data_IF_169906227234
#
_entry.id   IF_169906227234
#
_cell.length_a   1.000
_cell.length_b   1.000
_cell.length_c   1.000
_cell.angle_alpha   90.00
_cell.angle_beta   90.00
_cell.angle_gamma   90.00
#
_symmetry.space_group_name_H-M   'P 1'
#
loop_
_entity.id
_entity.type
_entity.pdbx_description
1 polymer ?
#
# COMPACT_ATOMS: atom_id res chain seq x y z
N UNK A 1 -23.92 -27.50 -17.63
CA UNK A 1 -23.55 -26.12 -18.74
C UNK A 1 -22.51 -25.89 -18.75
N UNK A 2 -22.30 -25.54 -20.36
CA UNK A 2 -20.94 -25.05 -20.74
C UNK A 2 -20.65 -23.64 -20.50
N UNK A 3 -20.07 -23.24 -19.73
CA UNK A 3 -19.72 -22.24 -18.76
C UNK A 3 -18.84 -21.11 -19.71
N UNK A 4 -18.40 -21.72 -20.65
CA UNK A 4 -17.48 -21.21 -21.99
C UNK A 4 -17.92 -21.66 -23.57
N UNK A 5 -18.15 -20.28 -24.13
CA UNK A 5 -17.94 -20.21 -25.71
C UNK A 5 -16.84 -20.56 -25.69
N UNK A 6 -16.14 -20.91 -27.11
CA UNK A 6 -14.70 -20.93 -27.69
C UNK A 6 -14.59 -19.28 -28.37
N UNK A 7 -14.89 -18.38 -27.92
CA UNK A 7 -14.53 -17.17 -27.92
C UNK A 7 -13.20 -16.58 -26.90
N UNK A 8 -12.63 -15.43 -27.87
CA UNK A 8 -11.32 -14.58 -27.16
C UNK A 8 -11.02 -14.98 -25.74
N UNK A 9 -12.21 -14.06 -24.95
CA UNK A 9 -12.14 -14.22 -23.09
C UNK A 9 -11.83 -15.58 -22.84
N UNK A 10 -12.39 -15.87 -23.17
CA UNK A 10 -13.07 -17.42 -22.78
C UNK A 10 -12.03 -18.73 -22.67
N UNK A 11 -10.90 -18.31 -23.82
CA UNK A 11 -9.84 -18.92 -24.16
C UNK A 11 -8.69 -18.34 -22.80
N UNK A 12 -8.79 -17.06 -22.38
CA UNK A 12 -7.42 -16.42 -21.74
C UNK A 12 -8.81 -17.18 -20.11
N UNK A 13 -9.82 -16.96 -19.95
CA UNK A 13 -10.44 -17.47 -18.93
C UNK A 13 -9.96 -19.47 -18.27
N UNK A 14 -10.50 -19.89 -19.59
CA UNK A 14 -9.62 -21.24 -19.77
C UNK A 14 -7.62 -21.56 -19.46
N UNK A 15 -7.17 -20.67 -19.77
CA UNK A 15 -5.98 -20.53 -19.85
C UNK A 15 -5.14 -20.35 -18.20
N UNK A 16 -6.48 -18.99 -17.51
CA UNK A 16 -6.16 -19.15 -16.65
C UNK A 16 -6.38 -20.29 -14.99
N UNK A 17 -7.38 -20.53 -15.49
CA UNK A 17 -8.39 -22.00 -14.86
C UNK A 17 -6.95 -23.30 -15.25
N UNK A 18 -5.89 -23.36 -16.19
CA UNK A 18 -5.23 -24.11 -16.75
C UNK A 18 -4.21 -24.12 -15.37
N UNK A 19 -4.16 -22.45 -14.87
CA UNK A 19 -2.39 -22.44 -14.02
C UNK A 19 -2.23 -21.28 -14.98
N UNK A 20 -1.87 -20.85 -16.22
CA UNK A 20 -0.82 -20.62 -16.99
C UNK A 20 -1.36 -18.50 -16.61
N UNK A 21 -0.20 -18.31 -16.50
CA UNK A 21 -0.09 -16.61 -16.56
C UNK A 21 -0.85 -16.35 -17.53
N UNK A 22 -1.47 -15.38 -17.19
CA UNK A 22 -2.18 -14.44 -18.60
C UNK A 22 -1.43 -13.06 -18.71
N UNK A 23 -1.51 -12.94 -19.67
CA UNK A 23 -0.14 -11.40 -20.53
C UNK A 23 -1.53 -10.01 -19.98
N UNK A 24 -0.91 -8.85 -20.42
CA UNK A 24 -1.16 -7.39 -20.32
C UNK A 24 -2.40 -7.34 -20.95
N UNK A 25 -2.28 -7.95 -22.66
CA UNK A 25 -3.22 -7.33 -23.14
C UNK A 25 -4.41 -8.76 -23.06
N UNK A 26 -4.12 -9.65 -22.93
CA UNK A 26 -5.52 -10.70 -22.47
C UNK A 26 -6.19 -9.84 -21.36
N UNK A 27 -5.40 -9.43 -20.48
CA UNK A 27 -6.47 -8.90 -18.96
C UNK A 27 -6.86 -7.77 -19.71
N UNK A 28 -6.43 -6.84 -20.60
CA UNK A 28 -7.00 -5.73 -21.07
C UNK A 28 -8.21 -6.44 -21.85
N UNK A 29 -7.76 -7.26 -22.90
CA UNK A 29 -8.87 -8.28 -23.92
C UNK A 29 -10.56 -8.44 -22.56
N UNK A 30 -10.06 -9.26 -21.48
CA UNK A 30 -10.85 -9.46 -20.58
C UNK A 30 -11.62 -8.22 -19.28
N UNK A 31 -10.91 -7.18 -19.11
CA UNK A 31 -11.29 -5.51 -18.83
C UNK A 31 -12.30 -5.05 -19.46
N UNK A 32 -12.25 -5.30 -20.87
CA UNK A 32 -12.94 -4.02 -21.54
C UNK A 32 -13.71 -5.25 -22.25
N UNK A 33 -14.19 -6.28 -22.39
CA UNK A 33 -14.81 -7.35 -23.32
C UNK A 33 -15.29 -8.47 -22.62
N UNK A 34 -14.56 -9.43 -21.27
CA UNK A 34 -14.99 -9.92 -20.35
C UNK A 34 -16.48 -10.24 -20.03
N UNK A 35 -17.19 -11.10 -20.37
CA UNK A 35 -18.06 -11.54 -19.23
C UNK A 35 -17.91 -11.61 -17.73
N UNK A 36 -18.49 -10.43 -17.15
CA UNK A 36 -18.41 -10.21 -16.00
C UNK A 36 -18.57 -11.59 -14.77
N UNK A 37 -19.87 -12.04 -14.95
CA UNK A 37 -20.01 -13.58 -14.57
C UNK A 37 -19.03 -14.37 -14.30
N UNK A 38 -18.36 -14.66 -15.63
CA UNK A 38 -17.64 -15.88 -15.75
C UNK A 38 -16.25 -15.21 -15.37
N UNK A 39 -15.58 -14.56 -15.21
CA UNK A 39 -14.77 -13.85 -14.53
C UNK A 39 -14.60 -13.63 -13.21
N UNK A 40 -16.39 -13.45 -12.63
CA UNK A 40 -16.05 -13.91 -11.50
C UNK A 40 -16.00 -15.34 -10.79
N UNK A 41 -16.73 -16.27 -11.77
CA UNK A 41 -17.05 -17.50 -11.00
C UNK A 41 -15.15 -18.02 -11.64
N UNK A 42 -14.39 -17.74 -12.39
CA UNK A 42 -12.62 -17.93 -12.27
C UNK A 42 -11.93 -17.64 -11.06
N UNK A 43 -12.32 -16.07 -11.03
CA UNK A 43 -11.63 -15.43 -10.01
C UNK A 43 -11.93 -16.39 -8.63
N UNK A 44 -13.15 -17.03 -8.39
CA UNK A 44 -13.70 -17.26 -7.06
C UNK A 44 -12.84 -18.77 -7.40
N UNK A 45 -12.90 -19.85 -8.31
CA UNK A 45 -11.94 -21.00 -8.47
C UNK A 45 -10.59 -20.89 -7.91
N UNK A 46 -10.18 -19.83 -8.97
CA UNK A 46 -8.83 -19.58 -8.73
C UNK A 46 -7.92 -19.36 -6.98
N UNK A 47 -9.46 -17.97 -6.35
CA UNK A 47 -9.06 -18.14 -4.89
C UNK A 47 -9.37 -19.55 -4.07
N UNK A 48 -10.03 -20.35 -4.14
CA UNK A 48 -10.74 -21.78 -3.54
C UNK A 48 -9.64 -22.62 -3.31
N UNK A 49 -9.19 -22.26 -5.29
CA UNK A 49 -7.58 -23.54 -5.04
C UNK A 49 -6.26 -23.09 -3.78
N UNK A 50 -6.23 -21.51 -3.23
CA UNK A 50 -5.07 -21.06 -2.50
C UNK A 50 -5.86 -20.97 -1.43
N UNK A 51 -7.10 -20.88 -0.95
CA UNK A 51 -7.13 -20.66 0.68
C UNK A 51 -8.63 -21.69 0.69
N UNK A 52 -9.22 -22.12 1.93
CA UNK A 52 -10.46 -22.62 1.51
C UNK A 52 -11.49 -21.73 1.72
N UNK A 53 -12.51 -22.24 0.86
CA UNK A 53 -13.69 -21.47 0.86
C UNK A 53 -14.62 -21.28 2.36
N UNK A 54 -14.18 -22.01 2.51
CA UNK A 54 -15.02 -21.83 4.44
C UNK A 54 -14.00 -21.04 4.92
N UNK A 55 -12.90 -20.17 4.94
CA UNK A 55 -12.11 -19.49 5.95
C UNK A 55 -11.75 -18.21 5.21
N UNK A 56 -12.13 -17.23 5.85
CA UNK A 56 -12.07 -15.54 5.76
C UNK A 56 -11.51 -15.38 7.05
N UNK A 57 -10.30 -14.78 6.21
CA UNK A 57 -9.15 -14.07 7.57
C UNK A 57 -9.62 -12.32 7.78
N UNK A 58 -9.23 -11.68 9.25
CA UNK A 58 -9.54 -10.16 8.79
C UNK A 58 -8.51 -9.86 9.81
N UNK A 59 -7.82 -8.82 9.97
CA UNK A 59 -7.15 -8.12 11.57
C UNK A 59 -7.84 -6.96 11.24
N UNK A 60 -7.92 -6.74 13.03
CA UNK A 60 -8.25 -5.82 13.71
C UNK A 60 -7.30 -4.61 13.93
N UNK A 61 -7.37 -3.05 13.08
CA UNK A 61 -5.61 -2.61 13.52
C UNK A 61 -6.81 -0.93 13.29
N UNK A 62 -5.76 -0.49 14.26
CA UNK A 62 -6.28 1.16 14.47
C UNK A 62 -4.76 2.09 13.59
N UNK A 63 -6.05 2.77 12.36
CA UNK A 63 -5.38 3.46 11.57
C UNK A 63 -4.63 5.23 12.76
N UNK A 64 -3.66 5.44 12.77
CA UNK A 64 -3.13 6.53 13.18
C UNK A 64 -2.84 7.18 12.03
N UNK A 65 -3.08 8.75 12.58
CA UNK A 65 -3.05 9.71 11.46
C UNK A 65 -2.04 10.39 12.10
N UNK A 66 -0.41 10.24 12.15
CA UNK A 66 0.23 11.18 13.12
C UNK A 66 0.94 12.51 12.89
N UNK A 67 0.17 13.40 11.54
CA UNK A 67 0.17 14.48 11.04
C UNK A 67 -0.38 14.57 9.95
N UNK A 68 -1.21 15.83 9.82
CA UNK A 68 -2.37 15.89 8.68
C UNK A 68 -1.28 17.09 8.02
N UNK A 69 -0.03 17.70 8.26
CA UNK A 69 0.89 18.65 7.85
C UNK A 69 1.53 17.63 6.57
N UNK A 70 1.35 17.99 5.23
CA UNK A 70 1.77 17.38 4.17
C UNK A 70 2.47 18.63 3.33
N UNK A 71 3.69 18.36 2.41
CA UNK A 71 3.74 19.13 0.91
C UNK A 71 3.61 18.51 -0.85
N UNK A 72 2.88 17.31 -0.28
CA UNK A 72 2.26 16.59 -1.59
C UNK A 72 1.20 17.28 -2.19
N UNK A 73 0.41 17.72 -1.65
CA UNK A 73 -0.97 18.42 -2.57
C UNK A 73 -1.57 17.57 -3.52
N UNK A 74 -1.79 16.02 -3.04
CA UNK A 74 -2.44 15.39 -3.84
C UNK A 74 -4.17 16.19 -4.43
N UNK A 75 -4.78 15.94 -5.51
CA UNK A 75 -5.72 16.78 -6.01
C UNK A 75 -7.38 16.07 -4.74
N UNK A 76 -7.37 14.99 -4.88
CA UNK A 76 -8.05 14.57 -4.03
C UNK A 76 -8.04 14.20 -2.56
N UNK A 77 -6.97 14.53 -1.93
CA UNK A 77 -6.83 14.23 -0.26
C UNK A 77 -7.38 15.45 0.32
N UNK A 78 -8.36 14.84 0.94
CA UNK A 78 -8.98 15.94 2.08
C UNK A 78 -8.30 15.97 3.26
N UNK A 79 -7.28 15.27 3.69
CA UNK A 79 -6.64 15.38 4.91
C UNK A 79 -5.74 16.09 5.27
N UNK A 80 -5.11 16.34 4.19
CA UNK A 80 -4.14 17.37 4.07
C UNK A 80 -3.99 18.69 4.50
N UNK A 81 -3.25 18.93 5.58
CA UNK A 81 -3.25 20.54 5.71
C UNK A 81 -2.02 21.57 5.64
N UNK A 82 -1.82 22.53 5.10
CA UNK A 82 -0.74 23.15 4.22
C UNK A 82 0.31 23.59 5.85
N UNK A 83 1.63 23.26 5.21
CA UNK A 83 2.56 23.65 6.08
C UNK A 83 2.23 25.37 6.88
N UNK A 84 2.33 25.70 8.16
CA UNK A 84 1.86 27.12 8.61
C UNK A 84 0.68 28.00 8.47
N UNK A 85 -0.51 27.26 7.76
CA UNK A 85 -1.95 27.57 7.75
C UNK A 85 -2.47 27.10 9.11
N UNK A 86 -1.57 26.94 10.42
CA UNK A 86 -1.55 26.73 11.84
C UNK A 86 -3.46 26.32 12.21
N UNK A 87 -3.99 25.24 11.30
CA UNK A 87 -4.82 23.77 11.34
C UNK A 87 -4.22 22.60 11.45
N UNK A 88 -3.22 22.32 10.87
CA UNK A 88 -2.79 20.81 11.38
C UNK A 88 -1.96 20.60 12.20
N UNK A 89 -1.81 19.29 12.46
CA UNK A 89 -1.08 18.72 14.12
C UNK A 89 -0.18 18.15 13.91
N UNK A 90 0.68 18.18 14.86
CA UNK A 90 1.35 16.40 14.90
C UNK A 90 1.05 16.20 16.00
N UNK A 91 0.71 14.74 16.44
CA UNK A 91 0.49 13.94 17.55
C UNK A 91 1.63 13.42 18.29
N UNK A 92 1.68 13.88 19.80
CA UNK A 92 2.40 13.30 20.64
C UNK A 92 2.37 11.40 20.78
N UNK A 93 4.04 11.16 21.40
CA UNK A 93 3.89 9.94 21.37
C UNK A 93 2.74 9.18 22.36
N UNK A 94 2.24 10.14 23.33
CA UNK A 94 1.45 9.92 24.45
C UNK A 94 -0.08 9.68 23.48
N UNK A 95 -0.44 10.79 22.92
CA UNK A 95 -1.70 10.70 22.44
C UNK A 95 -1.72 9.17 21.30
N UNK A 96 -0.88 9.20 20.38
CA UNK A 96 -0.75 8.23 19.99
C UNK A 96 -1.09 6.46 20.79
N UNK A 97 0.03 6.74 21.89
CA UNK A 97 0.03 5.52 22.58
C UNK A 97 -1.80 4.79 23.37
N UNK A 98 -2.18 6.84 23.85
CA UNK A 98 -3.74 6.48 24.17
C UNK A 98 -4.86 5.76 23.09
N UNK A 99 -4.41 6.49 21.87
CA UNK A 99 -5.23 6.05 20.69
C UNK A 99 -5.22 4.04 20.58
N UNK A 100 -3.86 3.86 20.46
CA UNK A 100 -3.76 2.58 20.25
C UNK A 100 -4.56 1.38 22.06
N UNK A 101 -4.01 2.30 23.13
CA UNK A 101 -4.76 1.60 24.23
C UNK A 101 -5.75 1.56 23.95
N UNK A 102 -6.81 2.50 23.76
CA UNK A 102 -8.35 2.60 23.45
C UNK A 102 -8.64 1.13 22.07
N UNK A 103 -7.51 1.19 21.27
CA UNK A 103 -7.87 0.26 20.17
C UNK A 103 -7.52 -1.84 20.26
N UNK A 104 -6.55 -1.83 21.54
CA UNK A 104 -6.12 -2.85 22.03
C UNK A 104 -7.28 -3.33 22.97
N UNK A 105 -7.48 -2.44 24.28
CA UNK A 105 -8.84 -2.81 24.93
C UNK A 105 -10.13 -3.50 23.77
N UNK A 106 -10.25 -3.31 22.41
CA UNK A 106 -11.22 -3.53 22.01
C UNK A 106 -11.01 -4.88 20.58
N UNK A 107 -9.50 -5.49 20.86
CA UNK A 107 -8.80 -6.85 20.34
C UNK A 107 -8.24 -6.33 19.34
N UNK A 108 -7.77 -5.43 18.97
CA UNK A 108 -6.54 -4.66 17.53
C UNK A 108 -5.11 -4.75 18.10
N UNK A 109 -4.50 -5.77 17.79
CA UNK A 109 -3.24 -6.44 17.59
C UNK A 109 -2.30 -5.54 16.52
N UNK A 110 -2.73 -4.64 15.75
CA UNK A 110 -2.00 -3.99 14.97
C UNK A 110 -2.02 -2.56 14.56
N UNK A 111 -1.41 -1.59 14.78
CA UNK A 111 -1.06 0.11 14.49
C UNK A 111 -0.92 0.10 12.78
N UNK A 112 -1.48 1.17 12.08
CA UNK A 112 -1.43 1.70 10.67
C UNK A 112 -1.16 2.68 10.98
N UNK A 113 0.58 3.04 10.74
CA UNK A 113 0.60 4.56 11.22
C UNK A 113 0.73 5.46 9.90
N UNK A 114 0.22 6.36 9.47
CA UNK A 114 0.46 6.98 8.48
C UNK A 114 -0.06 8.41 8.59
N UNK A 115 1.02 9.53 7.48
CA UNK A 115 0.59 10.50 7.73
C UNK A 115 1.16 11.56 6.76
N UNK A 116 0.65 12.83 6.53
CA UNK A 116 1.41 13.71 5.71
C UNK A 116 2.87 13.49 5.54
N UNK A 117 3.46 13.81 4.53
CA UNK A 117 5.12 14.25 4.41
C UNK A 117 5.02 15.40 4.97
N UNK A 118 5.49 15.80 6.12
CA UNK A 118 6.01 16.51 6.89
C UNK A 118 8.07 17.08 6.96
N UNK A 119 8.36 18.11 5.70
CA UNK A 119 9.58 18.10 6.44
C UNK A 119 10.48 18.37 7.51
N UNK A 120 9.72 18.83 8.05
CA UNK A 120 9.86 19.49 9.72
C UNK A 120 10.05 19.00 10.69
N UNK A 121 9.27 17.63 10.93
CA UNK A 121 9.32 16.51 11.44
C UNK A 121 10.38 15.32 11.55
N UNK A 122 11.25 15.63 12.92
CA UNK A 122 12.64 14.83 12.60
C UNK A 122 12.39 13.10 12.69
N UNK A 123 13.14 12.83 12.06
CA UNK A 123 14.06 11.04 12.02
C UNK A 123 13.78 10.50 13.04
N UNK A 124 14.13 11.09 14.07
CA UNK A 124 13.60 10.75 15.65
C UNK A 124 12.98 10.34 15.81
N UNK A 125 11.61 11.29 15.54
CA UNK A 125 10.04 11.49 16.02
C UNK A 125 9.72 9.71 15.76
N UNK A 126 9.75 9.54 14.36
CA UNK A 126 9.25 8.21 14.04
C UNK A 126 10.19 7.17 15.03
N UNK A 127 11.22 6.97 14.98
CA UNK A 127 11.89 6.26 15.79
C UNK A 127 11.41 5.91 17.39
N UNK A 128 11.59 7.11 17.72
CA UNK A 128 10.88 7.12 19.20
C UNK A 128 9.50 6.42 19.77
N UNK A 129 8.66 7.17 18.42
CA UNK A 129 6.87 6.89 18.23
C UNK A 129 6.97 5.09 18.68
N UNK A 130 7.42 4.94 17.87
CA UNK A 130 7.27 3.28 17.42
C UNK A 130 8.06 1.93 18.60
N UNK A 131 9.28 3.02 18.94
CA UNK A 131 9.80 2.23 20.19
C UNK A 131 9.01 2.28 21.56
N UNK A 132 8.48 3.60 21.88
CA UNK A 132 7.45 3.73 22.57
C UNK A 132 6.00 3.05 22.91
N UNK A 133 5.80 2.95 21.74
CA UNK A 133 4.56 2.14 21.76
C UNK A 133 5.02 0.52 21.70
N UNK A 134 5.71 0.03 21.30
CA UNK A 134 6.21 -0.99 21.32
C UNK A 134 6.35 -1.70 22.82
N UNK A 135 7.33 -0.86 23.71
CA UNK A 135 7.62 -0.44 24.61
C UNK A 135 6.29 -1.10 26.16
N UNK A 136 5.24 0.10 25.36
CA UNK A 136 3.87 0.15 26.44
C UNK A 136 3.33 -0.69 26.48
N UNK A 137 2.92 -1.12 25.36
CA UNK A 137 1.77 -2.23 24.58
C UNK A 137 2.19 -3.59 24.46
N UNK A 138 3.82 -3.83 24.65
CA UNK A 138 4.35 -5.20 24.51
C UNK A 138 4.48 -5.44 22.79
N UNK A 139 5.57 -6.28 22.95
CA UNK A 139 6.32 -5.99 21.56
C UNK A 139 4.91 -7.48 20.51
N UNK A 140 3.94 -7.53 20.81
CA UNK A 140 2.83 -7.95 20.39
C UNK A 140 1.88 -6.98 19.24
N UNK A 141 2.22 -6.05 19.52
CA UNK A 141 1.97 -4.77 18.92
C UNK A 141 2.43 -4.56 17.01
N UNK A 142 1.64 -5.69 16.00
CA UNK A 142 2.49 -5.06 14.43
C UNK A 142 2.36 -3.29 14.43
N UNK A 143 3.43 -2.87 13.81
CA UNK A 143 3.56 -1.92 13.23
C UNK A 143 3.36 -1.69 12.02
N UNK A 144 2.28 -1.78 11.04
CA UNK A 144 2.14 -1.81 9.91
C UNK A 144 2.57 0.17 9.52
N UNK A 145 3.74 0.67 8.67
CA UNK A 145 3.92 1.86 8.57
C UNK A 145 4.49 2.21 7.24
N UNK A 146 4.20 3.87 7.07
CA UNK A 146 4.76 4.90 5.94
C UNK A 146 4.79 4.38 4.26
N UNK A 147 4.25 4.87 3.58
CA UNK A 147 3.93 4.68 2.18
C UNK A 147 5.79 5.04 1.62
N UNK A 148 5.44 4.62 0.65
CA UNK A 148 7.21 4.70 0.34
C UNK A 148 7.24 6.04 -0.29
N UNK A 149 6.02 6.79 -0.77
CA UNK A 149 6.49 8.27 -0.64
C UNK A 149 7.02 9.02 0.59
N UNK A 150 6.39 8.44 2.27
CA UNK A 150 7.26 8.57 3.33
C UNK A 150 8.82 8.26 3.35
N UNK A 151 8.60 6.70 3.65
CA UNK A 151 9.61 6.50 3.23
C UNK A 151 10.78 7.21 2.49
N UNK A 152 10.82 7.36 1.13
CA UNK A 152 11.70 8.13 0.60
C UNK A 152 11.51 9.15 1.53
N UNK A 153 11.04 10.34 1.23
CA UNK A 153 11.38 11.28 1.98
C UNK A 153 12.05 11.46 3.31
N UNK A 154 11.94 10.23 4.09
CA UNK A 154 12.84 10.16 5.19
C UNK A 154 14.11 10.21 5.08
N UNK A 155 14.72 9.42 3.99
CA UNK A 155 15.66 9.15 3.53
C UNK A 155 16.38 10.05 2.68
N UNK A 156 15.53 10.79 1.85
CA UNK A 156 16.21 12.71 1.16
C UNK A 156 16.68 13.48 2.66
N UNK A 157 15.19 13.32 3.33
CA UNK A 157 15.87 14.39 4.14
C UNK A 157 16.89 14.57 5.31
N UNK A 158 17.35 13.11 5.44
CA UNK A 158 18.09 12.52 6.30
C UNK A 158 19.63 12.58 5.72
N UNK A 159 19.62 12.71 4.38
CA UNK A 159 20.99 12.35 3.57
C UNK A 159 21.34 10.93 3.87
N UNK A 160 20.42 9.90 4.16
CA UNK A 160 20.63 8.68 4.70
C UNK A 160 20.25 7.70 2.89
N UNK A 161 20.65 6.55 3.01
CA UNK A 161 20.17 5.73 2.06
C UNK A 161 19.08 5.02 2.45
N UNK A 162 18.38 4.55 1.51
CA UNK A 162 16.98 4.03 1.97
C UNK A 162 16.90 2.56 2.91
N UNK A 163 17.79 1.94 2.58
CA UNK A 163 18.22 0.61 2.99
C UNK A 163 18.34 1.06 4.54
N UNK A 164 19.86 2.42 4.69
CA UNK A 164 19.51 2.48 6.46
C UNK A 164 18.39 3.24 6.93
N UNK A 165 17.89 3.43 6.02
CA UNK A 165 16.70 4.23 7.10
C UNK A 165 15.97 3.20 7.24
N UNK A 166 15.48 1.90 6.29
CA UNK A 166 14.52 0.83 6.43
C UNK A 166 15.50 -0.09 7.70
N UNK A 167 16.76 -0.11 7.88
CA UNK A 167 17.15 -0.62 9.19
C UNK A 167 17.05 -0.27 10.50
N UNK A 168 16.87 1.32 10.28
CA UNK A 168 16.74 2.27 12.01
C UNK A 168 15.35 1.77 12.09
N UNK A 169 14.65 2.16 11.24
CA UNK A 169 12.79 2.05 10.89
C UNK A 169 12.58 0.54 12.04
N UNK A 170 13.05 -0.60 11.61
CA UNK A 170 12.73 -2.10 11.76
C UNK A 170 13.36 -2.03 12.83
N UNK A 171 14.61 -1.23 13.55
CA UNK A 171 15.31 -1.73 14.88
C UNK A 171 14.20 -0.69 15.77
N UNK A 172 13.97 -0.09 15.55
CA UNK A 172 12.64 0.91 16.34
C UNK A 172 11.30 -0.21 16.43
N UNK A 173 11.08 -0.75 15.42
CA UNK A 173 10.26 -1.78 16.09
C UNK A 173 9.19 -1.65 14.08
N UNK A 174 9.43 -1.39 13.00
CA UNK A 174 8.71 -1.63 12.10
C UNK A 174 8.60 -2.68 11.96
N UNK A 175 7.41 -3.75 11.11
CA UNK A 175 7.27 -4.72 11.04
C UNK A 175 6.39 -5.24 9.47
N UNK A 176 5.99 -4.10 8.97
CA UNK A 176 5.51 -4.19 7.70
C UNK A 176 5.24 -3.10 6.48
N UNK A 177 5.39 -2.55 5.81
CA UNK A 177 5.14 -1.34 4.62
C UNK A 177 3.93 -1.70 4.15
N UNK A 178 3.02 -0.52 4.14
CA UNK A 178 1.74 -0.52 3.71
C UNK A 178 2.51 0.03 1.80
N UNK A 179 1.64 -0.60 0.69
CA UNK A 179 1.84 0.07 -0.49
C UNK A 179 1.12 1.28 -0.70
N UNK A 180 1.05 2.32 -0.04
CA UNK A 180 0.06 3.22 0.09
C UNK A 180 0.89 4.36 -0.97
N UNK A 181 0.51 5.26 -1.79
CA UNK A 181 1.06 6.55 -2.62
C UNK A 181 1.01 5.79 -4.01
N UNK A 182 0.96 4.70 -4.13
CA UNK A 182 0.48 4.46 -5.58
C UNK A 182 -0.89 4.55 -6.56
N UNK A 183 -2.08 4.69 -5.69
CA UNK A 183 -2.87 4.89 -6.41
C UNK A 183 -3.32 4.68 -8.32
N UNK A 184 -2.75 4.86 -9.10
CA UNK A 184 -2.58 4.06 -10.29
C UNK A 184 -0.98 4.44 -10.60
N UNK A 185 -0.44 3.44 -11.15
CA UNK A 185 1.08 3.12 -11.02
C UNK A 185 1.46 3.95 -12.57
N UNK A 186 1.17 4.97 -13.04
CA UNK A 186 1.59 5.44 -14.26
C UNK A 186 1.57 6.65 -14.26
N UNK A 187 2.67 7.68 -15.59
CA UNK A 187 3.48 9.04 -15.37
C UNK A 187 2.26 9.94 -15.76
N UNK A 188 0.76 9.19 -16.06
CA UNK A 188 -0.23 10.25 -17.29
C UNK A 188 -0.95 10.63 -15.53
N UNK A 189 -1.35 9.21 -14.45
CA UNK A 189 -2.41 9.40 -13.10
C UNK A 189 -1.65 10.44 -12.57
N UNK A 190 -0.39 10.25 -12.27
CA UNK A 190 0.77 11.04 -11.07
C UNK A 190 0.45 12.01 -11.65
N UNK A 191 0.62 12.97 -12.71
CA UNK A 191 0.46 14.27 -13.04
C UNK A 191 -1.11 14.66 -13.07
N UNK A 192 -1.67 14.36 -12.62
CA UNK A 192 -2.90 14.08 -13.01
C UNK A 192 -3.52 14.45 -11.41
N UNK A 193 -3.36 13.20 -10.24
CA UNK A 193 -3.65 13.40 -8.94
C UNK A 193 -2.48 13.95 -8.33
N UNK A 194 -1.44 13.23 -8.30
CA UNK A 194 -0.16 13.53 -7.56
C UNK A 194 1.31 13.82 -8.10
N UNK A 195 1.23 15.31 -8.78
CA UNK A 195 2.45 15.32 -9.30
C UNK A 195 3.79 15.34 -8.50
N UNK A 196 3.47 16.00 -7.63
CA UNK A 196 4.96 15.81 -6.60
C UNK A 196 4.99 14.60 -5.66
N UNK A 197 4.33 13.41 -5.91
CA UNK A 197 4.58 12.15 -5.36
C UNK A 197 5.84 11.18 -6.18
N UNK A 198 6.11 10.48 -5.73
CA UNK A 198 6.99 9.54 -6.14
C UNK A 198 6.32 8.64 -7.26
N UNK A 199 7.51 8.58 -8.53
CA UNK A 199 7.22 7.80 -10.42
C UNK A 199 7.13 6.49 -9.58
N UNK A 200 6.30 5.77 -10.73
CA UNK A 200 6.10 4.41 -10.45
C UNK A 200 7.51 3.57 -9.94
N UNK A 201 8.99 4.09 -10.95
CA UNK A 201 10.47 4.03 -10.57
C UNK A 201 10.35 3.67 -9.40
N UNK A 202 10.15 5.57 -8.99
CA UNK A 202 10.55 5.04 -7.04
C UNK A 202 9.71 4.76 -6.49
N UNK A 203 8.49 4.03 -6.87
CA UNK A 203 7.30 3.74 -5.79
C UNK A 203 8.17 2.05 -5.94
N UNK A 204 9.00 1.37 -7.21
CA UNK A 204 8.75 0.23 -7.00
C UNK A 204 10.43 0.19 -6.52
N UNK A 205 11.08 0.67 -6.81
CA UNK A 205 12.31 0.94 -5.61
C UNK A 205 12.44 1.04 -4.13
N UNK A 206 11.01 1.65 -3.79
CA UNK A 206 11.25 1.63 -2.39
C UNK A 206 10.88 0.08 -1.69
N UNK A 207 9.76 -0.22 -2.87
CA UNK A 207 8.59 -1.77 -2.17
C UNK A 207 9.92 -2.67 -2.39
N UNK A 208 10.74 -2.20 -3.58
CA UNK A 208 12.11 -3.55 -3.43
C UNK A 208 12.78 -3.56 -2.65
N UNK A 209 13.36 -2.15 -2.49
CA UNK A 209 14.29 -2.36 -1.48
C UNK A 209 13.58 -2.87 0.28
N UNK A 210 12.18 -2.43 0.62
CA UNK A 210 11.72 -2.92 1.58
C UNK A 210 11.44 -4.26 1.77
N UNK A 211 11.20 -5.06 0.47
CA UNK A 211 11.19 -6.48 0.65
C UNK A 211 12.77 -7.42 0.77
N UNK A 212 13.69 -6.58 0.30
CA UNK A 212 14.99 -7.17 0.40
C UNK A 212 15.64 -6.81 1.70
N UNK A 213 14.91 -5.80 2.11
CA UNK A 213 15.02 -5.30 3.82
C UNK A 213 14.38 -6.79 4.49
N UNK A 214 13.65 -7.35 3.97
CA UNK A 214 12.78 -8.38 4.67
C UNK A 214 11.61 -7.92 5.95
N UNK A 215 11.05 -7.08 4.92
CA UNK A 215 9.91 -6.13 5.21
C UNK A 215 8.89 -6.79 4.62
N UNK A 216 7.76 -7.52 4.83
CA UNK A 216 6.37 -7.68 4.54
C UNK A 216 5.82 -6.55 3.70
N UNK A 217 5.32 -6.32 2.16
CA UNK A 217 4.60 -5.17 1.89
C UNK A 217 3.14 -5.51 1.26
N UNK A 218 2.44 -4.43 0.82
CA UNK A 218 1.19 -4.91 0.21
C UNK A 218 1.56 -3.74 -0.80
N UNK A 219 0.14 -3.90 -1.80
CA UNK A 219 -0.19 -2.84 -2.90
C UNK A 219 -1.19 -2.69 -2.78
N UNK A 220 -1.34 -1.26 -3.32
CA UNK A 220 -2.89 -0.79 -3.38
C UNK A 220 -3.65 0.15 -4.64
N UNK A 221 -4.56 -0.36 -5.10
CA UNK A 221 -4.88 0.56 -6.10
C UNK A 221 -5.88 1.28 -5.81
N UNK A 222 -6.39 3.02 -6.36
CA UNK A 222 -7.39 3.53 -5.74
C UNK A 222 -7.62 4.16 -7.82
N UNK A 223 -8.83 3.50 -7.87
CA UNK A 223 -9.67 3.57 -9.27
C UNK A 223 -10.79 4.08 -9.26
N UNK A 224 -11.42 5.06 -10.49
CA UNK A 224 -12.34 5.29 -10.54
C UNK A 224 -11.95 7.15 -10.52
N UNK A 225 -11.24 7.18 -10.59
CA UNK A 225 -10.80 8.92 -11.59
C UNK A 225 -10.76 8.92 -12.97
N UNK A 226 -9.56 9.15 -13.52
CA UNK A 226 -9.56 9.44 -14.74
C UNK A 226 -8.92 8.33 -15.53
N UNK A 227 -8.58 7.12 -14.66
CA UNK A 227 -7.40 6.22 -15.46
C UNK A 227 -8.27 5.62 -16.20
N UNK A 228 -7.27 4.94 -17.37
CA UNK A 228 -8.33 4.20 -18.26
C UNK A 228 -7.89 2.91 -17.89
N UNK A 229 -8.69 1.15 -18.53
CA UNK A 229 -8.35 0.22 -18.15
C UNK A 229 -6.90 -0.55 -18.73
N UNK A 230 -6.55 -0.32 -19.50
CA UNK A 230 -4.79 -0.22 -20.00
C UNK A 230 -4.02 0.53 -18.70
N UNK A 231 -4.46 1.57 -18.06
CA UNK A 231 -3.69 2.09 -16.92
C UNK A 231 -3.82 1.28 -16.07
N UNK A 232 -5.19 0.64 -15.72
CA UNK A 232 -5.39 -0.06 -14.38
C UNK A 232 -4.68 -1.55 -14.69
N UNK A 233 -4.65 -2.02 -15.92
CA UNK A 233 -3.82 -3.09 -16.41
C UNK A 233 -2.51 -3.35 -16.08
N UNK A 234 -1.94 -1.91 -16.19
CA UNK A 234 -0.48 -1.35 -16.39
C UNK A 234 -0.21 -1.83 -14.81
N UNK A 235 -0.73 -0.66 -14.33
CA UNK A 235 -0.52 -0.86 -12.57
C UNK A 235 -0.92 -2.55 -11.66
N UNK A 236 -1.82 -3.72 -12.64
CA UNK A 236 -1.35 -4.50 -11.75
C UNK A 236 0.21 -5.11 -12.46
N UNK A 237 -0.03 -5.21 -13.68
CA UNK A 237 1.96 -5.56 -14.43
C UNK A 237 2.85 -5.26 -13.49
N UNK A 238 2.68 -4.13 -13.21
CA UNK A 238 4.00 -3.15 -12.39
C UNK A 238 4.36 -4.22 -11.41
N UNK A 239 3.14 -4.48 -10.17
CA UNK A 239 2.87 -5.26 -8.98
C UNK A 239 3.76 -6.73 -9.16
N UNK A 240 2.67 -7.38 -9.99
CA UNK A 240 3.20 -8.97 -10.24
C UNK A 240 4.51 -8.75 -11.12
N UNK A 241 5.61 -7.80 -11.75
CA UNK A 241 6.71 -7.79 -12.05
C UNK A 241 7.62 -7.50 -10.76
N UNK A 242 6.78 -6.50 -10.07
CA UNK A 242 7.59 -6.71 -8.64
C UNK A 242 7.84 -7.76 -7.76
N UNK A 243 6.45 -8.03 -7.38
CA UNK A 243 6.65 -9.72 -7.22
C UNK A 243 7.48 -10.73 -7.77
N UNK A 244 7.44 -11.09 -8.53
CA UNK A 244 8.44 -11.92 -9.10
C UNK A 244 9.84 -11.73 -8.95
N UNK A 245 10.33 -10.78 -8.70
CA UNK A 245 11.40 -10.30 -8.31
C UNK A 245 12.13 -10.77 -6.84
N UNK A 246 11.25 -10.42 -6.08
CA UNK A 246 11.19 -10.30 -4.62
C UNK A 246 10.44 -11.12 -3.53
#
# INVERSE_FOLDING_TARGET
MQLFANDTTDSILKKALGGNRITPEEALELYENGDYLKIQAVARELRNRKVSPAIASYTAFRVVNYTNYCNVECSFCSFMDEIGNGKGYVLSKEEVLQKMEEAVAQGADQMFLQGGVYPELSFDYYLELMRYVKEKLGGNIHIRAFSPVELRSMAEITGRSLSETLRELKDAGLDSVPGAGAEILTERMRKILSPKKATTEQWVEVMETCHNEGLPGSANVVFGSEETASEVVEHLDVIRKLQDRT
#
